data_IF_559735034158
#
_entry.id   IF_559735034158
#
_cell.length_a   1.000
_cell.length_b   1.000
_cell.length_c   1.000
_cell.angle_alpha   90.00
_cell.angle_beta   90.00
_cell.angle_gamma   90.00
#
_symmetry.space_group_name_H-M   'P 1'
#
loop_
_entity.id
_entity.type
_entity.pdbx_description
1 polymer ?
#
# COMPACT_ATOMS: atom_id res chain seq x y z
N UNK A 1 26.36 -22.55 -19.46
CA UNK A 1 26.65 -22.64 -18.34
C UNK A 1 26.34 -21.06 -18.36
N UNK A 2 25.41 -20.79 -17.98
CA UNK A 2 24.98 -19.58 -17.81
C UNK A 2 24.98 -18.76 -16.49
N UNK A 3 26.10 -18.38 -15.85
CA UNK A 3 26.44 -17.70 -14.90
C UNK A 3 24.85 -16.74 -14.26
N UNK A 4 23.83 -16.78 -13.62
CA UNK A 4 23.11 -15.97 -12.59
C UNK A 4 23.86 -15.31 -11.83
N UNK A 5 24.62 -14.06 -12.36
CA UNK A 5 25.12 -13.20 -11.33
C UNK A 5 23.80 -13.01 -10.16
N UNK A 6 23.70 -13.53 -9.28
CA UNK A 6 22.24 -12.83 -8.27
C UNK A 6 23.09 -11.75 -7.68
N UNK A 7 23.21 -10.40 -8.36
CA UNK A 7 22.86 -8.99 -7.90
C UNK A 7 21.68 -9.10 -6.72
N UNK A 8 22.04 -9.32 -5.50
CA UNK A 8 21.43 -9.08 -4.51
C UNK A 8 19.89 -8.15 -4.51
N UNK A 9 19.39 -8.18 -3.70
CA UNK A 9 18.12 -7.30 -3.67
C UNK A 9 18.45 -5.44 -3.27
N UNK A 10 19.22 -5.42 -3.50
CA UNK A 10 20.08 -3.68 -3.25
C UNK A 10 20.00 -2.71 -3.99
N UNK A 11 18.70 -2.41 -4.48
CA UNK A 11 18.43 -1.49 -5.39
C UNK A 11 18.46 -0.43 -4.19
N UNK A 12 19.26 0.53 -4.29
CA UNK A 12 18.86 1.49 -3.20
C UNK A 12 16.90 2.36 -3.58
N UNK A 13 16.71 1.95 -2.37
CA UNK A 13 15.12 2.77 -2.20
C UNK A 13 15.17 4.48 -2.40
N UNK A 14 15.95 5.55 -1.99
CA UNK A 14 16.39 6.20 -2.29
C UNK A 14 16.49 7.21 -3.80
N UNK A 15 16.95 5.96 -4.44
CA UNK A 15 17.44 6.13 -5.43
C UNK A 15 16.16 6.24 -6.88
N UNK A 16 15.65 4.85 -6.33
CA UNK A 16 14.33 4.66 -6.91
C UNK A 16 13.02 5.82 -6.81
N UNK A 17 13.07 6.05 -5.92
CA UNK A 17 12.28 7.06 -4.93
C UNK A 17 12.24 8.31 -6.32
N UNK A 18 13.74 8.47 -5.68
CA UNK A 18 13.97 10.17 -6.95
C UNK A 18 13.84 9.75 -8.07
N UNK A 19 13.89 8.22 -9.08
CA UNK A 19 13.48 8.77 -10.53
C UNK A 19 12.19 8.21 -10.52
N UNK A 20 11.08 7.80 -9.57
CA UNK A 20 9.54 7.83 -9.37
C UNK A 20 9.40 9.26 -9.08
N UNK A 21 9.51 9.92 -8.21
CA UNK A 21 9.35 11.73 -8.46
C UNK A 21 9.36 12.37 -10.05
N UNK A 22 10.29 12.03 -10.57
CA UNK A 22 10.46 12.43 -11.90
C UNK A 22 9.72 11.57 -13.62
N UNK A 23 8.93 10.15 -12.94
CA UNK A 23 8.70 9.33 -14.02
C UNK A 23 7.86 8.29 -13.63
N UNK A 24 6.82 9.13 -12.19
CA UNK A 24 6.34 7.89 -11.73
C UNK A 24 5.13 7.85 -12.01
N UNK A 25 4.26 9.28 -13.01
CA UNK A 25 3.49 9.73 -13.42
C UNK A 25 2.60 8.46 -14.98
N UNK A 26 4.38 8.36 -15.72
CA UNK A 26 4.56 8.17 -16.80
C UNK A 26 4.17 6.10 -16.01
N UNK A 27 5.32 5.73 -15.49
CA UNK A 27 4.96 4.67 -14.85
C UNK A 27 3.76 3.80 -14.74
N UNK A 28 3.06 4.59 -13.90
CA UNK A 28 1.78 4.94 -13.38
C UNK A 28 0.97 4.49 -14.88
N UNK A 29 1.06 5.41 -15.67
CA UNK A 29 -0.37 5.35 -16.63
C UNK A 29 0.15 4.33 -17.82
N UNK A 30 1.31 4.06 -17.72
CA UNK A 30 1.85 2.80 -18.34
C UNK A 30 1.36 1.34 -17.84
N UNK A 31 1.61 1.29 -16.22
CA UNK A 31 1.39 0.29 -15.46
C UNK A 31 -0.32 0.24 -15.45
N UNK A 32 -0.77 0.96 -15.85
CA UNK A 32 -2.88 1.25 -15.33
C UNK A 32 -3.18 0.53 -16.65
N UNK A 33 -2.18 0.20 -18.27
CA UNK A 33 -3.00 0.05 -19.35
C UNK A 33 -1.82 -1.47 -19.51
N UNK A 34 -1.74 -2.60 -18.18
CA UNK A 34 -1.59 -3.47 -18.20
C UNK A 34 -2.42 -4.81 -18.14
N UNK A 35 -2.81 -5.82 -19.08
CA UNK A 35 -4.01 -6.70 -19.52
C UNK A 35 -4.09 -7.21 -17.29
N UNK A 36 -3.77 -6.86 -16.36
CA UNK A 36 -3.74 -7.71 -15.45
C UNK A 36 -4.80 -6.36 -14.89
N UNK A 37 -4.73 -5.43 -14.45
CA UNK A 37 -4.91 -3.93 -14.25
C UNK A 37 -6.62 -3.72 -15.23
N UNK A 38 -6.60 -3.61 -16.51
CA UNK A 38 -7.73 -3.31 -17.34
C UNK A 38 -8.44 -4.04 -17.31
N UNK A 39 -8.11 -5.69 -16.95
CA UNK A 39 -9.45 -7.38 -16.51
C UNK A 39 -9.90 -6.71 -15.06
N UNK A 40 -9.52 -6.32 -14.71
CA UNK A 40 -10.25 -5.51 -13.33
C UNK A 40 -11.19 -4.40 -13.23
N UNK A 41 -10.62 -3.32 -13.85
CA UNK A 41 -11.68 -2.34 -14.35
C UNK A 41 -12.85 -2.99 -15.14
N UNK A 42 -12.72 -3.43 -16.17
CA UNK A 42 -13.53 -4.14 -16.97
C UNK A 42 -14.59 -4.75 -16.11
N UNK A 43 -14.17 -5.80 -15.55
CA UNK A 43 -14.84 -6.55 -14.39
C UNK A 43 -15.46 -5.22 -13.46
N UNK A 44 -15.07 -4.29 -13.30
CA UNK A 44 -15.91 -3.50 -11.89
C UNK A 44 -16.84 -2.47 -12.37
N UNK A 45 -16.63 -2.56 -14.22
CA UNK A 45 -17.32 -1.25 -14.51
C UNK A 45 -18.46 -2.15 -15.16
N UNK A 46 -18.26 -3.58 -15.46
CA UNK A 46 -19.48 -3.86 -16.17
C UNK A 46 -20.15 -5.17 -14.77
N UNK A 47 -20.19 -4.82 -13.92
CA UNK A 47 -21.10 -5.42 -12.52
C UNK A 47 -20.84 -5.06 -11.37
N UNK A 48 -20.89 -3.38 -11.46
CA UNK A 48 -20.69 -2.50 -10.22
C UNK A 48 -22.43 -2.18 -10.19
N UNK A 49 -22.71 -1.87 -10.87
CA UNK A 49 -24.74 -1.49 -11.43
C UNK A 49 -25.18 -2.85 -10.26
N UNK A 50 -24.69 -3.63 -10.66
CA UNK A 50 -25.43 -5.12 -10.28
C UNK A 50 -25.31 -5.04 -9.06
N UNK A 51 -25.10 -4.51 -8.16
CA UNK A 51 -24.64 -4.64 -6.54
C UNK A 51 -25.24 -3.89 -5.55
N UNK A 52 -26.36 -4.42 -5.55
CA UNK A 52 -27.22 -3.43 -5.16
C UNK A 52 -27.92 -3.65 -3.33
N UNK A 53 -26.77 -4.96 -2.43
CA UNK A 53 -26.62 -5.00 -1.49
C UNK A 53 -25.51 -6.03 -0.66
N UNK A 54 -25.69 -5.94 -0.08
CA UNK A 54 -23.78 -6.62 1.15
C UNK A 54 -23.63 -8.01 0.25
N UNK A 55 -25.31 -8.99 0.22
CA UNK A 55 -24.45 -10.33 -0.11
C UNK A 55 -24.15 -10.34 -1.43
N UNK A 56 -24.93 -9.70 -2.78
CA UNK A 56 -24.45 -9.40 -4.03
C UNK A 56 -22.72 -8.87 -4.03
N UNK A 57 -22.44 -7.63 -3.20
CA UNK A 57 -21.05 -7.35 -2.80
C UNK A 57 -20.10 -8.75 -2.51
N UNK A 58 -20.74 -9.51 -1.25
CA UNK A 58 -20.01 -10.39 -0.77
C UNK A 58 -19.93 -11.98 -1.83
N UNK A 59 -20.95 -11.71 -2.75
CA UNK A 59 -21.02 -12.66 -4.08
C UNK A 59 -20.08 -12.47 -4.86
N UNK A 60 -19.73 -11.30 -5.51
CA UNK A 60 -18.85 -10.67 -6.35
C UNK A 60 -17.42 -10.55 -5.82
N UNK A 61 -16.48 -11.43 -6.27
CA UNK A 61 -15.07 -11.20 -5.47
C UNK A 61 -14.10 -10.55 -5.94
N UNK A 62 -14.73 -10.00 -7.75
CA UNK A 62 -13.68 -9.37 -8.22
C UNK A 62 -14.01 -7.92 -8.08
N UNK A 63 -15.25 -7.32 -8.02
CA UNK A 63 -16.04 -6.00 -7.36
C UNK A 63 -15.20 -5.78 -6.25
N UNK A 64 -15.60 -6.76 -5.31
CA UNK A 64 -14.70 -6.60 -3.41
C UNK A 64 -13.26 -6.29 -3.89
N UNK A 65 -12.06 -6.77 -4.70
CA UNK A 65 -11.33 -7.34 -4.60
C UNK A 65 -10.64 -5.77 -4.98
N UNK A 66 -11.64 -5.25 -6.01
CA UNK A 66 -11.17 -3.84 -6.66
C UNK A 66 -11.75 -2.73 -5.38
N UNK A 67 -12.49 -2.89 -4.76
CA UNK A 67 -13.41 -2.34 -3.45
C UNK A 67 -12.31 -2.14 -2.25
N UNK A 68 -12.54 -3.51 -1.79
CA UNK A 68 -11.22 -3.66 -1.00
C UNK A 68 -9.42 -3.31 -0.70
N UNK A 69 -9.04 -3.20 -2.45
CA UNK A 69 -7.88 -2.80 -2.63
C UNK A 69 -7.66 -0.72 -2.96
N UNK A 70 -8.90 -0.59 -3.15
CA UNK A 70 -9.22 1.04 -2.90
C UNK A 70 -8.72 1.48 -1.55
N UNK A 71 -8.94 0.49 -0.67
CA UNK A 71 -9.25 0.77 0.75
C UNK A 71 -7.84 -0.15 1.36
N UNK A 72 -7.43 -0.67 0.73
CA UNK A 72 -6.08 -1.53 0.93
C UNK A 72 -6.41 -2.58 2.06
N UNK A 73 -7.53 -3.21 1.89
CA UNK A 73 -7.99 -4.43 2.24
C UNK A 73 -7.74 -5.20 1.76
N UNK A 74 -7.20 -5.57 0.93
CA UNK A 74 -7.16 -6.75 0.04
C UNK A 74 -6.69 -8.00 0.79
N UNK A 75 -5.95 -7.94 1.76
CA UNK A 75 -5.56 -9.37 2.48
C UNK A 75 -6.81 -9.69 3.04
N UNK A 76 -7.83 -8.92 3.41
CA UNK A 76 -9.43 -9.74 3.71
C UNK A 76 -10.08 -10.01 2.95
N UNK A 77 -9.72 -10.47 1.46
CA UNK A 77 -10.78 -10.36 0.39
C UNK A 77 -11.59 -11.75 0.53
N UNK A 78 -10.94 -12.72 1.96
CA UNK A 78 -11.61 -13.74 2.50
C UNK A 78 -12.23 -14.07 3.59
N UNK A 79 -11.65 -13.18 3.84
CA UNK A 79 -12.32 -12.94 5.75
C UNK A 79 -14.30 -12.11 5.36
N UNK A 80 -14.87 -13.22 4.92
CA UNK A 80 -16.25 -12.74 4.24
C UNK A 80 -17.18 -12.60 5.45
N UNK A 81 -16.82 -12.90 7.03
CA UNK A 81 -17.65 -12.76 8.19
C UNK A 81 -16.97 -11.02 9.00
N UNK A 82 -15.90 -10.74 8.71
CA UNK A 82 -15.07 -9.30 8.57
C UNK A 82 -16.07 -8.55 7.69
N UNK A 83 -15.92 -8.96 6.87
CA UNK A 83 -16.41 -7.47 5.50
C UNK A 83 -17.90 -7.31 5.87
N UNK A 84 -18.51 -8.52 6.36
CA UNK A 84 -19.88 -8.40 6.11
C UNK A 84 -20.72 -7.50 7.50
N UNK A 85 -19.73 -7.64 8.75
CA UNK A 85 -19.47 -6.62 9.44
C UNK A 85 -19.65 -5.70 9.44
N UNK A 86 -18.64 -5.49 9.24
CA UNK A 86 -17.96 -3.81 8.69
C UNK A 86 -18.92 -2.97 7.49
N UNK A 87 -19.80 -3.73 6.60
CA UNK A 87 -20.95 -3.63 5.92
C UNK A 87 -22.11 -3.40 6.47
N UNK A 88 -22.33 -4.20 7.65
CA UNK A 88 -23.61 -4.06 8.23
C UNK A 88 -24.00 -3.58 9.42
N UNK A 89 -22.64 -3.26 10.50
CA UNK A 89 -22.62 -2.24 11.55
C UNK A 89 -22.75 -0.95 11.36
N UNK A 90 -22.99 -0.25 12.52
CA UNK A 90 -23.14 1.71 12.38
C UNK A 90 -21.41 1.44 13.02
N UNK A 91 -20.84 2.27 11.39
CA UNK A 91 -19.47 2.80 11.90
C UNK A 91 -18.68 3.82 12.77
N UNK A 92 -20.00 4.14 13.36
CA UNK A 92 -19.97 5.74 14.45
C UNK A 92 -20.54 5.13 15.57
N UNK A 93 -20.96 3.60 15.82
CA UNK A 93 -21.14 3.19 17.28
C UNK A 93 -19.92 2.50 17.46
N UNK A 94 -20.12 2.93 18.83
CA UNK A 94 -18.43 2.55 19.41
C UNK A 94 -18.21 1.16 20.13
N UNK A 95 -19.71 0.21 19.55
CA UNK A 95 -19.36 -1.28 19.94
C UNK A 95 -19.12 -1.71 18.67
N UNK A 96 -19.27 -1.30 17.22
CA UNK A 96 -18.86 -1.56 15.93
C UNK A 96 -17.42 -2.43 15.95
N UNK A 97 -16.85 -3.44 14.98
CA UNK A 97 -15.74 -3.59 14.57
C UNK A 97 -15.24 -2.74 13.84
N UNK A 98 -15.84 -1.63 13.48
CA UNK A 98 -15.01 -0.86 12.23
C UNK A 98 -15.05 0.45 13.91
N UNK A 99 -15.27 1.07 14.46
CA UNK A 99 -14.60 1.73 15.44
C UNK A 99 -13.83 0.77 16.80
N UNK A 100 -13.84 -0.23 16.87
CA UNK A 100 -12.96 -0.80 17.53
C UNK A 100 -11.87 -1.46 17.07
N UNK A 101 -11.63 -1.62 15.52
CA UNK A 101 -10.41 -1.60 14.99
C UNK A 101 -9.62 -0.45 15.24
N UNK A 102 -8.00 -0.54 15.32
CA UNK A 102 -7.47 0.18 15.83
C UNK A 102 -6.90 1.22 14.19
N UNK A 103 -7.07 0.20 13.32
CA UNK A 103 -6.86 0.74 11.78
C UNK A 103 -7.84 1.01 11.29
N UNK A 104 -7.64 2.16 10.77
CA UNK A 104 -8.72 3.18 10.64
C UNK A 104 -9.21 3.26 9.34
N UNK A 105 -8.51 2.29 8.23
CA UNK A 105 -8.92 2.30 7.54
C UNK A 105 -10.35 1.17 7.01
N UNK A 106 -10.13 0.51 7.54
CA UNK A 106 -11.56 -0.33 8.47
C UNK A 106 -13.20 0.39 8.20
N UNK A 107 -12.57 1.84 9.03
CA UNK A 107 -13.80 2.76 9.53
C UNK A 107 -14.07 3.13 8.44
N UNK A 108 -12.83 3.60 7.07
CA UNK A 108 -13.02 4.42 6.45
C UNK A 108 -14.15 3.60 5.36
N UNK A 109 -13.36 2.36 4.89
CA UNK A 109 -14.05 1.47 4.23
C UNK A 109 -15.86 1.47 4.45
N UNK A 110 -16.30 1.12 6.07
CA UNK A 110 -17.41 1.18 6.68
C UNK A 110 -18.21 2.12 6.51
N UNK A 111 -17.50 3.14 6.04
CA UNK A 111 -18.67 4.72 6.34
C UNK A 111 -18.69 4.97 4.62
N UNK A 112 -17.54 4.66 3.67
CA UNK A 112 -18.09 4.43 2.84
C UNK A 112 -19.40 3.62 1.75
N UNK A 113 -19.53 2.67 2.89
CA UNK A 113 -20.30 1.75 2.08
C UNK A 113 -21.33 1.62 2.94
N UNK A 114 -21.64 2.60 3.55
CA UNK A 114 -22.52 2.82 4.80
C UNK A 114 -24.22 2.95 3.73
N UNK A 115 -25.21 2.06 4.27
CA UNK A 115 -26.41 2.38 3.55
C UNK A 115 -26.89 0.84 2.68
N UNK A 116 -25.53 0.77 2.15
CA UNK A 116 -25.76 -0.91 1.81
C UNK A 116 -26.85 -2.07 2.29
N UNK A 117 -26.59 -2.03 3.58
CA UNK A 117 -27.43 -3.18 4.22
C UNK A 117 -28.57 -2.13 4.62
N UNK A 118 -28.91 -1.38 4.44
CA UNK A 118 -30.11 -0.48 4.68
C UNK A 118 -30.82 -0.26 3.44
N UNK A 119 -30.77 -1.26 2.23
CA UNK A 119 -31.06 -1.30 0.82
C UNK A 119 -30.49 -0.06 0.31
N UNK A 120 -30.07 1.04 0.45
CA UNK A 120 -29.56 1.97 -0.24
C UNK A 120 -28.36 1.74 -1.25
N UNK A 121 -27.97 2.72 -1.92
CA UNK A 121 -26.94 1.81 -2.94
C UNK A 121 -25.96 3.24 -3.17
N UNK A 122 -24.82 3.03 -2.08
CA UNK A 122 -23.82 4.26 -2.33
C UNK A 122 -22.95 3.93 -3.44
N UNK A 123 -23.35 2.82 -3.91
CA UNK A 123 -22.35 2.64 -5.32
C UNK A 123 -22.90 2.92 -6.73
N UNK A 124 -24.21 3.26 -6.42
CA UNK A 124 -24.39 3.91 -7.86
C UNK A 124 -24.07 4.99 -8.15
N UNK A 125 -23.27 5.92 -7.24
CA UNK A 125 -22.33 6.70 -7.20
C UNK A 125 -21.34 7.13 -8.29
N UNK A 126 -21.49 7.45 -9.23
CA UNK A 126 -20.58 7.74 -10.12
C UNK A 126 -19.14 8.35 -9.55
N UNK A 127 -19.20 9.59 -9.00
CA UNK A 127 -18.31 9.75 -7.85
C UNK A 127 -17.45 9.04 -7.31
N UNK A 128 -18.05 7.98 -6.36
CA UNK A 128 -17.64 7.11 -5.55
C UNK A 128 -16.85 5.67 -6.64
N UNK A 129 -17.57 5.48 -7.73
CA UNK A 129 -16.91 4.55 -8.77
C UNK A 129 -15.72 4.92 -8.91
N UNK A 130 -15.76 6.61 -9.34
CA UNK A 130 -14.42 7.08 -10.18
C UNK A 130 -13.26 7.13 -8.60
N UNK A 131 -13.92 7.53 -7.72
CA UNK A 131 -12.86 7.55 -6.69
C UNK A 131 -11.62 6.32 -6.32
N UNK A 132 -12.85 4.83 -5.89
CA UNK A 132 -12.21 3.46 -5.92
C UNK A 132 -11.56 3.38 -7.13
N UNK A 133 -11.99 3.38 -8.49
CA UNK A 133 -11.37 3.04 -9.33
C UNK A 133 -9.73 4.02 -9.34
N UNK A 134 -9.64 5.08 -9.25
CA UNK A 134 -8.02 5.58 -9.41
C UNK A 134 -7.50 5.52 -7.73
N UNK A 135 -7.92 5.56 -6.72
CA UNK A 135 -7.35 4.02 -5.39
C UNK A 135 -7.07 3.26 -6.02
N UNK A 136 -7.75 2.52 -6.63
CA UNK A 136 -7.29 0.89 -6.82
C UNK A 136 -6.04 0.84 -7.66
N UNK A 137 -5.91 1.75 -8.47
CA UNK A 137 -4.94 1.93 -9.72
C UNK A 137 -3.67 2.58 -8.90
N UNK A 138 -4.23 3.05 -7.97
CA UNK A 138 -2.67 3.79 -7.41
C UNK A 138 -2.47 3.04 -6.27
N UNK A 139 -3.20 1.78 -5.78
CA UNK A 139 -2.72 0.76 -4.46
C UNK A 139 -1.88 -0.43 -5.62
N UNK A 140 -2.26 -0.72 -6.32
CA UNK A 140 -2.06 -1.88 -7.35
C UNK A 140 -0.82 -1.06 -8.01
N UNK A 141 -0.43 0.08 -8.56
CA UNK A 141 0.64 0.63 -9.09
C UNK A 141 2.12 0.43 -7.83
N UNK A 142 1.27 0.94 -6.94
CA UNK A 142 2.25 1.54 -5.73
C UNK A 142 2.43 0.02 -5.09
N UNK A 143 1.70 -1.43 -5.16
CA UNK A 143 2.06 -2.81 -4.61
C UNK A 143 2.85 -3.37 -5.82
N UNK A 144 2.81 -2.84 -7.53
CA UNK A 144 4.06 -3.15 -8.45
C UNK A 144 5.36 -2.99 -8.12
N UNK A 145 5.63 -1.75 -7.04
CA UNK A 145 6.67 -0.82 -6.98
C UNK A 145 8.04 -2.30 -5.94
N UNK A 146 6.51 -2.82 -4.58
CA UNK A 146 7.21 -3.78 -4.00
C UNK A 146 8.02 -4.71 -4.16
N UNK A 147 7.96 -5.61 -5.24
CA UNK A 147 9.02 -6.11 -6.13
C UNK A 147 10.28 -5.65 -6.47
N UNK A 148 10.42 -4.17 -6.67
CA UNK A 148 11.45 -3.32 -6.69
C UNK A 148 12.40 -3.60 -5.56
N UNK A 149 11.80 -2.30 -4.56
CA UNK A 149 12.09 -2.53 -3.11
C UNK A 149 10.77 -2.06 -2.37
N UNK A 150 10.77 -2.72 -1.17
CA UNK A 150 9.38 -3.22 -0.19
C UNK A 150 9.17 -1.63 0.26
N UNK A 151 9.93 -0.87 0.63
CA UNK A 151 10.08 0.95 1.54
C UNK A 151 9.51 1.59 0.29
N UNK A 152 9.39 1.14 -1.03
CA UNK A 152 8.87 2.60 -1.90
C UNK A 152 7.42 2.28 -1.98
N UNK A 153 6.64 1.12 -2.05
CA UNK A 153 5.79 1.09 -1.62
C UNK A 153 4.82 1.99 -0.27
N UNK A 154 5.77 1.71 0.81
CA UNK A 154 4.73 2.72 2.34
C UNK A 154 5.36 4.07 1.86
N UNK A 155 6.64 4.42 0.92
CA UNK A 155 7.41 6.15 0.86
C UNK A 155 5.92 6.51 0.41
N UNK A 156 5.52 6.08 -0.92
CA UNK A 156 4.48 6.71 -1.81
C UNK A 156 3.22 6.47 -0.96
N UNK A 157 2.75 5.63 -0.65
CA UNK A 157 1.44 5.76 0.67
C UNK A 157 1.91 6.53 1.66
N UNK A 158 3.24 7.09 2.27
CA UNK A 158 3.14 7.84 3.03
C UNK A 158 2.56 9.66 2.40
N UNK A 159 3.27 9.52 1.56
CA UNK A 159 3.20 10.74 0.69
C UNK A 159 2.24 11.35 0.16
N UNK A 160 1.49 10.20 0.05
CA UNK A 160 0.03 10.42 -0.34
C UNK A 160 -1.21 10.59 0.60
N UNK A 161 -0.74 9.87 1.72
CA UNK A 161 -1.87 10.11 2.57
C UNK A 161 -1.41 11.06 3.68
N UNK A 162 -0.33 10.99 4.05
CA UNK A 162 0.13 11.82 5.28
C UNK A 162 -0.55 13.15 5.52
N UNK A 163 -0.57 14.41 4.37
CA UNK A 163 -1.47 15.64 4.23
C UNK A 163 -2.61 15.37 4.70
N UNK A 164 -3.57 14.34 4.95
CA UNK A 164 -4.57 14.28 5.34
C UNK A 164 -4.93 13.96 6.59
N UNK A 165 -3.66 13.17 7.44
CA UNK A 165 -4.02 13.35 8.60
C UNK A 165 -3.73 14.87 10.09
N UNK A 166 -4.63 14.80 10.68
CA UNK A 166 -5.21 16.11 11.49
C UNK A 166 -4.57 16.07 12.79
N UNK A 167 -4.34 14.74 13.30
CA UNK A 167 -3.75 14.53 14.48
C UNK A 167 -2.84 13.64 14.65
N UNK A 168 -1.79 13.45 15.76
CA UNK A 168 -0.64 12.14 15.81
C UNK A 168 -1.64 11.13 16.26
N UNK A 169 -2.69 11.18 16.66
CA UNK A 169 -3.57 9.71 16.94
C UNK A 169 -3.85 9.08 15.62
N UNK A 170 -4.31 9.80 14.45
CA UNK A 170 -4.31 9.18 13.15
C UNK A 170 -3.54 8.61 12.55
N UNK A 171 -2.50 8.99 12.82
CA UNK A 171 -1.26 9.26 11.96
C UNK A 171 -0.57 7.87 12.24
N UNK A 172 -0.59 7.45 14.22
CA UNK A 172 -0.34 6.50 14.85
C UNK A 172 -1.31 5.21 14.54
N UNK A 173 -2.95 5.60 13.97
CA UNK A 173 -3.61 4.36 14.04
C UNK A 173 -3.58 3.96 12.75
N UNK A 174 -2.73 3.87 11.28
CA UNK A 174 -2.67 3.52 10.02
C UNK A 174 -0.96 3.13 10.85
N UNK A 175 -0.71 1.59 9.96
CA UNK A 175 -0.01 1.08 10.33
C UNK A 175 1.55 1.43 9.32
N UNK A 176 0.87 1.88 8.39
CA UNK A 176 2.29 2.19 7.37
C UNK A 176 2.77 3.55 7.63
N UNK A 177 1.60 4.38 7.79
CA UNK A 177 1.91 6.14 8.38
C UNK A 177 3.02 5.56 9.53
N UNK A 178 2.18 5.58 10.41
CA UNK A 178 3.28 4.69 11.70
C UNK A 178 4.35 4.23 11.54
N UNK A 179 4.37 3.13 10.67
CA UNK A 179 5.76 2.70 10.43
C UNK A 179 6.94 3.84 10.13
N UNK A 180 6.71 4.44 8.81
CA UNK A 180 7.31 5.44 8.03
C UNK A 180 7.75 6.57 9.02
N UNK A 181 7.13 7.13 10.17
CA UNK A 181 7.01 7.77 11.21
C UNK A 181 8.66 7.14 12.18
N UNK A 182 8.25 5.85 12.46
CA UNK A 182 9.24 5.06 13.39
C UNK A 182 10.26 5.13 13.19
N UNK A 183 10.46 4.52 11.70
CA UNK A 183 11.76 4.20 10.99
C UNK A 183 12.34 5.74 10.84
N UNK A 184 11.87 6.98 10.25
CA UNK A 184 12.33 7.77 9.72
C UNK A 184 12.81 8.94 11.13
N UNK A 185 12.44 8.87 12.07
CA UNK A 185 12.52 9.04 13.01
C UNK A 185 13.64 8.62 14.08
N UNK A 186 14.10 7.42 13.52
CA UNK A 186 15.18 6.46 14.16
C UNK A 186 14.09 5.77 15.36
N UNK A 187 13.38 6.21 15.48
CA UNK A 187 12.78 5.00 16.98
C UNK A 187 12.63 3.55 17.02
N UNK A 188 13.28 2.84 17.78
CA UNK A 188 13.43 1.44 18.12
C UNK A 188 12.06 0.89 18.01
N UNK A 189 11.96 -0.51 17.63
CA UNK A 189 10.86 -1.18 17.28
C UNK A 189 9.94 -1.34 18.77
N UNK A 190 11.18 -1.60 19.53
CA UNK A 190 10.22 -1.50 21.17
C UNK A 190 9.65 -0.07 21.58
N UNK A 191 9.47 1.08 20.83
CA UNK A 191 8.25 1.26 21.47
C UNK A 191 6.96 1.58 21.39
N UNK A 192 6.54 0.85 20.18
CA UNK A 192 5.10 -0.26 19.80
C UNK A 192 4.92 -1.18 20.48
N UNK A 193 5.73 -1.57 21.76
CA UNK A 193 5.71 -2.29 23.22
C UNK A 193 5.20 -1.57 23.94
N UNK A 194 5.44 -0.40 24.44
CA UNK A 194 4.70 0.88 25.44
C UNK A 194 3.34 0.93 25.45
N UNK A 195 3.14 1.23 26.48
CA UNK A 195 1.63 1.96 26.12
C UNK A 195 1.42 2.98 25.85
N UNK A 196 -0.10 3.29 25.49
CA UNK A 196 -0.37 4.44 24.00
C UNK A 196 0.13 5.57 24.47
N UNK A 197 -0.45 5.57 26.15
CA UNK A 197 0.59 7.70 26.16
C UNK A 197 1.93 7.45 26.18
N UNK A 198 3.03 6.24 26.48
CA UNK A 198 4.25 6.78 25.71
C UNK A 198 4.67 6.41 24.78
N UNK A 199 3.54 5.57 24.00
CA UNK A 199 3.98 5.66 22.12
C UNK A 199 3.77 7.10 22.13
N UNK A 200 2.50 7.63 22.63
CA UNK A 200 2.67 8.86 21.70
C UNK A 200 3.49 10.22 22.35
N UNK A 201 3.99 9.57 23.23
CA UNK A 201 5.06 10.95 23.97
C UNK A 201 6.57 10.38 22.54
N UNK A 202 6.82 9.18 22.21
CA UNK A 202 7.92 9.11 21.26
C UNK A 202 7.42 9.61 20.12
N UNK A 203 6.09 9.27 19.90
CA UNK A 203 6.40 9.85 18.24
C UNK A 203 5.96 11.31 18.17
N UNK A 204 5.30 11.84 18.88
CA UNK A 204 5.11 13.17 19.14
C UNK A 204 6.58 14.18 18.89
N UNK A 205 7.37 13.35 19.38
CA UNK A 205 8.75 14.19 19.38
C UNK A 205 9.74 13.88 18.13
N UNK A 206 9.20 13.49 17.28
CA UNK A 206 9.56 12.43 15.76
C UNK A 206 8.99 13.79 14.93
N UNK A 207 7.59 14.14 14.77
CA UNK A 207 6.83 14.39 13.77
C UNK A 207 6.11 15.92 14.51
N UNK A 208 6.24 16.43 13.59
CA UNK A 208 5.24 18.20 13.76
C UNK A 208 3.80 17.85 12.74
N UNK A 209 2.88 17.64 13.48
CA UNK A 209 1.67 17.43 12.67
C UNK A 209 0.86 18.21 11.88
N UNK A 210 1.39 19.42 12.17
CA UNK A 210 1.18 21.31 11.61
C UNK A 210 1.78 20.84 10.28
N UNK A 211 3.25 20.22 10.28
CA UNK A 211 3.55 20.22 8.73
C UNK A 211 3.23 19.39 7.88
N UNK A 212 2.42 18.66 8.39
CA UNK A 212 2.04 17.39 7.23
C UNK A 212 1.54 17.56 6.13
N UNK A 213 0.72 19.11 5.17
CA UNK A 213 0.73 19.58 4.28
C UNK A 213 2.34 20.16 3.87
N UNK A 214 3.12 20.14 4.10
CA UNK A 214 4.56 20.91 3.65
C UNK A 214 4.64 19.60 2.82
N UNK A 215 5.12 19.45 1.62
CA UNK A 215 5.52 18.89 0.75
C UNK A 215 7.23 18.75 1.13
N UNK A 216 8.03 19.77 1.33
CA UNK A 216 9.64 19.41 1.99
C UNK A 216 9.46 18.59 3.06
N UNK A 217 8.73 19.40 4.05
CA UNK A 217 8.81 18.59 5.08
C UNK A 217 8.55 16.50 4.82
N UNK A 218 7.33 16.60 4.24
CA UNK A 218 7.26 15.11 4.00
C UNK A 218 8.13 14.58 3.24
N UNK A 219 8.91 15.25 2.65
CA UNK A 219 10.26 14.73 1.34
C UNK A 219 11.12 14.35 2.39
N UNK A 220 11.93 15.53 3.26
CA UNK A 220 12.45 15.17 4.23
C UNK A 220 12.18 13.73 4.67
N UNK A 221 11.05 13.44 5.58
CA UNK A 221 10.73 12.42 5.96
C UNK A 221 10.28 11.13 5.26
N UNK A 222 10.16 11.20 4.33
CA UNK A 222 10.45 9.85 3.02
C UNK A 222 12.03 9.66 3.11
N UNK A 223 12.64 10.89 2.34
CA UNK A 223 13.99 10.15 2.55
C UNK A 223 15.15 9.24 3.51
N UNK A 224 14.64 10.23 4.76
CA UNK A 224 15.23 9.75 6.01
C UNK A 224 14.75 8.16 5.99
N UNK A 225 13.49 7.67 6.04
CA UNK A 225 12.36 6.56 5.93
C UNK A 225 13.52 5.87 5.16
N UNK A 226 13.04 6.35 3.98
CA UNK A 226 14.36 4.84 2.86
C UNK A 226 15.86 4.82 2.90
N UNK A 227 16.56 6.46 3.64
CA UNK A 227 18.03 6.11 3.84
C UNK A 227 18.24 5.32 4.86
N UNK A 228 16.90 5.12 6.22
CA UNK A 228 17.30 4.17 7.07
C UNK A 228 16.67 2.37 6.82
N UNK A 229 16.02 2.69 6.09
CA UNK A 229 15.57 1.30 5.55
C UNK A 229 16.16 0.59 4.65
N UNK A 230 17.41 1.18 3.79
CA UNK A 230 18.88 0.47 3.04
C UNK A 230 19.36 0.25 4.21
N UNK A 231 19.59 0.96 5.04
CA UNK A 231 20.95 0.94 5.82
C UNK A 231 20.95 -0.62 6.59
N UNK A 232 19.49 -0.79 7.18
CA UNK A 232 19.50 -1.91 8.15
C UNK A 232 19.01 -2.73 7.30
N UNK A 233 18.33 -2.79 6.02
CA UNK A 233 18.52 -4.09 4.69
C UNK A 233 19.85 -4.03 4.96
N UNK A 234 20.70 -3.51 4.53
CA UNK A 234 22.61 -3.77 4.32
C UNK A 234 22.82 -4.17 5.50
N UNK A 235 22.59 -3.87 6.61
CA UNK A 235 23.20 -4.44 7.71
C UNK A 235 22.92 -6.03 8.29
N UNK A 236 21.56 -6.02 7.86
CA UNK A 236 21.20 -7.93 8.01
C UNK A 236 21.77 -8.52 6.49
N UNK A 237 22.11 -7.76 5.52
CA UNK A 237 22.44 -8.77 4.69
C UNK A 237 24.24 -8.84 5.18
N UNK A 238 24.64 -7.89 5.18
CA UNK A 238 26.09 -8.20 6.33
C UNK A 238 26.15 -8.90 7.24
N UNK A 239 25.33 -9.26 8.11
CA UNK A 239 24.95 -9.89 8.88
C UNK A 239 24.70 -11.75 8.32
N UNK A 240 23.97 -11.55 7.23
CA UNK A 240 23.56 -12.74 6.86
C UNK A 240 24.74 -13.32 6.22
N UNK A 241 25.86 -12.63 5.31
CA UNK A 241 27.18 -13.13 4.90
C UNK A 241 26.56 -13.04 3.51
N UNK A 242 25.37 -13.00 3.01
CA UNK A 242 24.45 -12.20 1.53
C UNK A 242 25.45 -11.25 0.94
N UNK A 243 26.50 -10.11 1.84
CA UNK A 243 27.06 -8.91 0.98
C UNK A 243 28.53 -9.51 1.49
N UNK A 244 29.59 -9.65 0.32
CA UNK A 244 31.01 -9.48 0.45
C UNK A 244 31.42 -7.37 0.54
N UNK A 245 32.11 -7.71 1.51
CA UNK A 245 32.46 -5.68 1.98
C UNK A 245 33.13 -5.41 0.52
N UNK A 246 33.49 -5.84 -0.37
CA UNK A 246 34.57 -5.04 -1.31
C UNK A 246 33.59 -5.01 -2.74
N UNK A 247 32.87 -5.94 -3.17
CA UNK A 247 32.04 -5.70 -4.23
C UNK A 247 31.07 -5.01 -4.85
N UNK A 248 30.28 -3.87 -3.26
CA UNK A 248 29.53 -3.28 -3.58
C UNK A 248 30.11 -1.64 -4.20
N UNK A 249 31.26 -1.27 -4.13
CA UNK A 249 31.71 0.03 -3.77
C UNK A 249 32.13 0.65 -5.13
N UNK A 250 32.23 -0.60 -6.28
CA UNK A 250 33.31 -0.31 -7.30
C UNK A 250 32.39 -0.74 -8.85
N UNK A 251 31.08 -1.36 -8.66
CA UNK A 251 30.74 -2.02 -9.68
C UNK A 251 29.92 -0.68 -10.79
N UNK A 252 30.59 -0.95 -11.65
CA UNK A 252 29.60 -0.08 -13.04
C UNK A 252 28.05 -0.18 -13.19
N UNK A 253 27.82 1.16 -13.24
CA UNK A 253 26.06 1.14 -14.25
C UNK A 253 26.37 0.21 -14.98
N UNK A 254 25.40 -0.96 -15.38
CA UNK A 254 24.50 -1.53 -15.76
C UNK A 254 23.55 -0.63 -16.83
N UNK A 255 23.78 0.39 -17.22
CA UNK A 255 22.62 1.26 -18.49
C UNK A 255 22.15 0.01 -18.93
N UNK A 256 21.76 -0.93 -18.83
CA UNK A 256 20.56 -1.47 -19.54
C UNK A 256 19.54 -1.15 -19.03
N UNK A 257 18.43 0.08 -19.92
CA UNK A 257 17.39 -0.10 -19.93
C UNK A 257 16.36 -1.07 -19.12
N UNK A 258 15.53 -0.39 -17.83
CA UNK A 258 14.64 -1.13 -17.42
C UNK A 258 13.61 -1.44 -18.62
N UNK A 259 13.97 -2.46 -19.77
CA UNK A 259 13.23 -3.09 -20.34
C UNK A 259 12.84 -4.45 -19.60
N UNK A 260 10.70 -4.05 -19.24
CA UNK A 260 10.39 -4.04 -18.18
C UNK A 260 10.33 -5.75 -19.15
N UNK A 261 10.88 -6.84 -18.11
CA UNK A 261 10.56 -8.70 -18.94
C UNK A 261 9.55 -9.00 -18.41
N UNK A 262 8.03 -9.05 -19.35
CA UNK A 262 7.24 -9.12 -18.57
C UNK A 262 7.76 -10.92 -18.30
N UNK A 263 6.87 -11.27 -17.14
CA UNK A 263 7.07 -12.45 -16.77
C UNK A 263 5.70 -13.06 -17.28
N UNK A 264 6.76 -14.14 -18.32
CA UNK A 264 5.51 -14.70 -19.22
C UNK A 264 5.45 -15.95 -18.16
N UNK A 265 4.09 -16.13 -17.80
CA UNK A 265 4.23 -17.48 -17.32
C UNK A 265 3.94 -18.61 -18.49
N UNK A 266 4.70 -19.80 -18.25
CA UNK A 266 4.64 -20.67 -19.06
C UNK A 266 3.35 -21.39 -18.58
N UNK A 267 2.51 -21.63 -19.77
CA UNK A 267 0.96 -22.31 -19.67
C UNK A 267 1.57 -23.18 -20.71
N UNK A 268 2.59 -23.92 -21.26
CA UNK A 268 2.88 -24.90 -21.91
C UNK A 268 2.60 -26.10 -20.48
N UNK A 269 2.51 -26.71 -19.19
CA UNK A 269 2.23 -27.24 -18.16
C UNK A 269 0.92 -27.55 -17.58
N UNK A 270 -0.33 -26.66 -18.48
CA UNK A 270 -1.57 -26.43 -17.84
C UNK A 270 -2.32 -27.98 -18.62
N UNK A 271 -2.22 -28.42 -18.35
CA UNK A 271 -3.59 -29.28 -18.91
C UNK A 271 -4.90 -29.52 -18.26
N UNK A 272 -5.72 -28.88 -19.16
CA UNK A 272 -7.20 -28.19 -18.99
C UNK A 272 -7.82 -29.78 -19.30
N UNK A 273 -7.86 -31.15 -18.85
CA UNK A 273 -8.37 -32.45 -19.05
C UNK A 273 -8.28 -32.94 -17.93
N UNK A 274 -9.04 -33.25 -16.89
CA UNK A 274 -9.49 -34.58 -15.95
C UNK A 274 -10.81 -34.26 -15.66
#
# INVERSE_FOLDING_TARGET
MTNYMNIGNSQSALLWYNILQKTGEKQQADFEKTPAVSRALDAFEDRIDSIDNVDDLLADRQVREVILSAYQLEENIDAIGLIKKLLTEDPTDKKSVAYRLTDTRYRKFATAMQGLADGEDPLSSETLQAELLEAYKTNEFEKSQEDVNPAIRQAMYFKRLIGSATSLSQVMSDATLKEVVRVSGGLPESVDELEYAQQKTRYASKIDVEKLQDEEYVDTFIKNFLIRTDIATMEAEYASGTLSPIASLIGPLSTETATFTPIYLDLTNINFWA
#
